data_IF_051466665800
#
_entry.id   IF_051466665800
#
_cell.length_a   1.000
_cell.length_b   1.000
_cell.length_c   1.000
_cell.angle_alpha   90.00
_cell.angle_beta   90.00
_cell.angle_gamma   90.00
#
_symmetry.space_group_name_H-M   'P 1'
#
loop_
_entity.id
_entity.type
_entity.pdbx_description
1 polymer ?
#
# COMPACT_ATOMS: atom_id res chain seq x y z
N UNK A 1 0.61 11.78 -20.71
CA UNK A 1 0.69 13.05 -19.72
C UNK A 1 1.25 12.26 -18.30
N UNK A 2 0.14 11.85 -17.62
CA UNK A 2 -0.18 10.85 -16.58
C UNK A 2 1.06 10.23 -16.27
N UNK A 3 1.40 9.28 -17.84
CA UNK A 3 2.66 7.78 -17.66
C UNK A 3 3.69 8.13 -17.76
N UNK A 4 4.44 10.05 -18.00
CA UNK A 4 5.25 10.52 -17.95
C UNK A 4 5.67 10.77 -16.44
N UNK A 5 4.75 11.57 -15.85
CA UNK A 5 4.83 11.56 -14.35
C UNK A 5 5.69 10.71 -13.55
N UNK A 6 3.90 9.63 -13.56
CA UNK A 6 4.31 8.16 -13.32
C UNK A 6 5.74 7.75 -13.46
N UNK A 7 6.41 7.39 -14.19
CA UNK A 7 7.93 7.16 -14.82
C UNK A 7 8.75 8.32 -13.61
N UNK A 8 8.48 9.38 -13.97
CA UNK A 8 9.89 10.13 -13.72
C UNK A 8 9.73 10.04 -11.63
N UNK A 9 8.42 9.56 -11.22
CA UNK A 9 8.56 9.63 -9.72
C UNK A 9 9.17 8.37 -9.55
N UNK A 10 8.69 6.82 -9.87
CA UNK A 10 9.38 5.83 -9.98
C UNK A 10 10.67 6.09 -10.09
N UNK A 11 11.35 6.56 -11.27
CA UNK A 11 13.28 6.88 -11.39
C UNK A 11 13.46 7.46 -10.01
N UNK A 12 12.97 8.34 -9.31
CA UNK A 12 13.39 9.13 -8.26
C UNK A 12 13.43 8.66 -6.82
N UNK A 13 12.61 7.53 -6.81
CA UNK A 13 11.91 7.16 -5.71
C UNK A 13 13.45 5.94 -6.12
N UNK A 14 13.52 4.98 -7.24
CA UNK A 14 14.80 4.08 -7.31
C UNK A 14 16.10 5.00 -6.89
N UNK A 15 16.13 6.39 -7.52
CA UNK A 15 17.29 7.13 -7.08
C UNK A 15 18.07 7.19 -5.79
N UNK A 16 16.53 7.28 -4.67
CA UNK A 16 16.66 7.54 -3.20
C UNK A 16 16.70 5.96 -2.54
N UNK A 17 16.16 5.00 -2.65
CA UNK A 17 16.20 3.63 -2.63
C UNK A 17 18.45 3.08 -2.81
N UNK A 18 18.20 3.84 -4.06
CA UNK A 18 19.85 3.63 -4.41
C UNK A 18 21.11 4.63 -3.85
N UNK A 19 20.23 5.23 -2.74
CA UNK A 19 21.79 6.43 -1.73
C UNK A 19 21.45 7.89 -2.72
N UNK A 20 21.06 8.21 -3.55
CA UNK A 20 21.15 9.06 -4.14
C UNK A 20 20.55 10.55 -3.31
N UNK A 21 21.42 11.61 -2.90
CA UNK A 21 21.24 12.86 -2.05
C UNK A 21 20.06 13.17 -2.54
N UNK A 22 18.64 13.95 -1.88
CA UNK A 22 17.90 14.82 -2.27
C UNK A 22 18.53 15.82 -3.05
N UNK A 23 19.55 16.55 -2.61
CA UNK A 23 20.06 17.80 -3.14
C UNK A 23 20.65 17.48 -4.75
N UNK A 24 20.96 16.19 -5.31
CA UNK A 24 21.76 15.20 -6.66
C UNK A 24 20.18 15.20 -7.55
N UNK A 25 19.28 15.24 -6.85
CA UNK A 25 18.07 14.64 -8.17
C UNK A 25 17.10 15.54 -8.60
N UNK A 26 17.24 15.62 -9.59
CA UNK A 26 16.63 16.28 -10.83
C UNK A 26 15.07 16.19 -10.96
N UNK A 27 14.21 17.53 -10.26
CA UNK A 27 12.99 17.33 -10.65
C UNK A 27 12.73 17.81 -12.52
N UNK A 28 12.96 17.18 -13.29
CA UNK A 28 12.32 17.81 -14.48
C UNK A 28 10.32 17.52 -14.54
N UNK A 29 10.06 17.87 -15.35
CA UNK A 29 8.49 18.22 -15.87
C UNK A 29 7.40 18.29 -15.31
N UNK A 30 7.99 18.92 -13.80
CA UNK A 30 7.15 18.96 -12.78
C UNK A 30 6.79 20.83 -12.76
N UNK A 31 5.35 21.15 -12.68
CA UNK A 31 5.02 22.86 -12.89
C UNK A 31 5.76 23.52 -11.59
N UNK A 32 6.84 24.36 -11.96
CA UNK A 32 7.41 25.53 -10.53
C UNK A 32 6.91 25.73 -9.21
N UNK A 33 5.53 25.78 -9.39
CA UNK A 33 5.03 26.11 -7.69
C UNK A 33 4.66 24.62 -7.30
N UNK A 34 5.02 23.22 -7.97
CA UNK A 34 4.73 22.27 -6.75
C UNK A 34 5.83 21.95 -6.76
N UNK A 35 7.27 22.02 -7.29
CA UNK A 35 8.41 21.65 -6.97
C UNK A 35 8.87 21.70 -5.66
N UNK A 36 8.83 22.93 -4.76
CA UNK A 36 8.75 23.07 -3.56
C UNK A 36 8.11 22.43 -2.55
N UNK A 37 7.19 21.49 -2.77
CA UNK A 37 6.50 20.65 -2.07
C UNK A 37 6.85 19.29 -2.56
N UNK A 38 7.04 19.29 -3.53
CA UNK A 38 7.64 17.74 -4.13
C UNK A 38 9.42 17.54 -3.06
N UNK A 39 9.87 18.45 -3.54
CA UNK A 39 11.10 18.67 -2.71
C UNK A 39 11.23 18.35 -1.52
N UNK A 40 10.39 18.98 -0.08
CA UNK A 40 9.92 18.44 0.84
C UNK A 40 9.46 16.82 1.50
N UNK A 41 8.84 16.58 -0.03
CA UNK A 41 8.47 15.13 0.00
C UNK A 41 9.64 14.05 -0.28
N UNK A 42 10.23 14.68 -0.93
CA UNK A 42 11.71 13.87 -1.46
C UNK A 42 12.63 13.92 -0.44
N UNK A 43 12.58 14.89 0.31
CA UNK A 43 13.04 14.92 1.69
C UNK A 43 13.08 14.41 3.31
N UNK A 44 11.59 14.15 3.17
CA UNK A 44 10.76 12.87 3.80
C UNK A 44 11.38 11.40 3.45
N UNK A 45 11.16 11.56 2.28
CA UNK A 45 11.29 9.86 1.50
C UNK A 45 12.82 9.47 1.84
N UNK A 46 13.82 10.88 1.61
CA UNK A 46 15.07 10.00 1.90
C UNK A 46 15.42 10.28 3.49
N UNK A 47 14.86 9.68 4.21
CA UNK A 47 14.92 9.57 5.51
C UNK A 47 15.78 8.02 5.56
N UNK A 48 16.32 7.46 6.63
CA UNK A 48 17.00 6.17 6.59
C UNK A 48 15.92 5.52 6.88
N UNK A 49 14.96 5.81 7.74
CA UNK A 49 13.82 4.93 7.75
C UNK A 49 13.01 4.42 6.41
N UNK A 50 12.77 5.57 5.61
CA UNK A 50 11.89 5.42 4.72
C UNK A 50 12.99 4.76 3.24
N UNK A 51 13.93 5.27 3.17
CA UNK A 51 15.23 4.05 2.41
C UNK A 51 14.80 2.74 2.82
N UNK A 52 15.61 2.64 4.40
CA UNK A 52 15.12 0.92 4.38
C UNK A 52 13.75 0.22 4.15
N UNK A 53 12.81 1.19 4.99
CA UNK A 53 11.16 0.62 4.22
C UNK A 53 10.87 0.33 2.58
N UNK A 54 11.81 1.20 1.35
CA UNK A 54 11.85 1.37 0.10
C UNK A 54 12.47 -0.44 -0.15
N UNK A 55 13.62 -0.34 0.03
CA UNK A 55 13.91 -1.15 0.09
C UNK A 55 13.82 -3.21 0.33
N UNK A 56 12.72 -2.86 1.18
CA UNK A 56 12.50 -3.96 2.16
C UNK A 56 11.39 -4.83 1.37
N UNK A 57 11.62 -5.96 0.71
CA UNK A 57 10.44 -6.92 -0.16
C UNK A 57 9.76 -7.83 0.41
N UNK A 58 8.88 -7.80 1.71
CA UNK A 58 7.81 -8.03 2.41
C UNK A 58 7.44 -9.66 1.64
N UNK A 59 7.10 -9.88 0.62
CA UNK A 59 6.98 -11.15 -0.01
C UNK A 59 8.07 -12.26 0.40
N UNK A 60 9.32 -11.71 0.13
CA UNK A 60 10.92 -12.84 0.65
C UNK A 60 10.54 -13.05 2.42
N UNK A 61 9.41 -12.68 2.90
CA UNK A 61 9.64 -13.14 4.16
C UNK A 61 8.29 -13.87 4.59
N UNK A 62 7.44 -14.02 3.63
CA UNK A 62 6.10 -14.55 3.86
C UNK A 62 6.44 -16.27 4.49
N UNK A 63 7.24 -16.84 3.81
CA UNK A 63 7.45 -18.52 3.95
C UNK A 63 7.71 -18.31 5.34
N UNK A 64 8.25 -17.62 6.02
CA UNK A 64 9.13 -17.50 7.24
C UNK A 64 8.01 -17.40 8.65
N UNK A 65 6.81 -17.27 8.08
CA UNK A 65 5.73 -17.19 8.88
C UNK A 65 5.06 -19.09 9.45
N UNK A 66 4.63 -18.76 10.67
CA UNK A 66 4.54 -20.01 11.00
C UNK A 66 3.23 -20.00 12.18
N UNK A 67 2.51 -18.70 12.10
CA UNK A 67 1.53 -18.67 12.55
C UNK A 67 0.46 -18.65 12.02
N UNK A 68 -0.79 -18.92 12.21
CA UNK A 68 -2.31 -18.75 11.19
C UNK A 68 -2.18 -17.30 10.73
N UNK A 69 -2.52 -17.19 9.90
CA UNK A 69 -3.05 -15.74 9.51
C UNK A 69 -4.22 -15.80 8.69
N UNK A 70 -4.97 -14.91 8.98
CA UNK A 70 -6.00 -13.76 8.22
C UNK A 70 -5.43 -12.46 7.33
N UNK A 71 -6.15 -12.60 5.84
CA UNK A 71 -5.22 -11.39 5.26
C UNK A 71 -6.75 -10.97 4.39
N UNK A 72 -6.97 -9.83 4.74
CA UNK A 72 -8.18 -9.16 4.27
C UNK A 72 -7.81 -7.91 3.16
N UNK A 73 -8.44 -7.53 2.40
CA UNK A 73 -8.41 -6.61 1.07
C UNK A 73 -9.84 -6.13 0.20
N UNK A 74 -9.96 -4.94 0.58
CA UNK A 74 -11.35 -4.51 -0.15
C UNK A 74 -10.99 -4.70 -1.78
N UNK A 75 -12.10 -4.56 -2.65
CA UNK A 75 -12.18 -4.10 -3.84
C UNK A 75 -11.75 -3.32 -4.45
N UNK A 76 -12.16 -2.15 -3.44
CA UNK A 76 -11.96 -0.66 -3.87
C UNK A 76 -10.65 -0.53 -3.76
N UNK A 77 -9.78 -1.26 -3.34
CA UNK A 77 -8.49 -0.19 -2.29
C UNK A 77 -8.06 -0.02 -3.57
N UNK A 78 -7.72 1.53 -3.77
CA UNK A 78 -6.81 2.23 -4.68
C UNK A 78 -5.54 2.42 -4.30
N UNK A 79 -5.02 2.20 -3.03
CA UNK A 79 -3.71 2.52 -2.42
C UNK A 79 -2.86 0.98 -2.59
N UNK A 80 -3.55 -0.21 -2.15
CA UNK A 80 -3.20 -1.40 -2.57
C UNK A 80 -3.69 -2.23 -3.35
N UNK A 81 -3.41 -2.43 -4.25
CA UNK A 81 -4.09 -3.24 -5.52
C UNK A 81 -4.23 -4.97 -5.19
N UNK A 82 -5.50 -5.03 -4.72
CA UNK A 82 -6.35 -6.29 -4.22
C UNK A 82 -5.58 -7.24 -4.94
N UNK A 83 -5.78 -7.38 -5.96
CA UNK A 83 -5.63 -8.40 -7.33
C UNK A 83 -4.26 -9.19 -6.84
N UNK A 84 -2.91 -8.25 -7.19
CA UNK A 84 -1.35 -7.96 -6.81
C UNK A 84 -1.47 -8.69 -5.84
N UNK A 85 -1.81 -8.08 -4.43
CA UNK A 85 -1.65 -7.79 -3.14
C UNK A 85 -1.63 -9.66 -2.86
N UNK A 86 -2.92 -10.14 -2.85
CA UNK A 86 -3.74 -11.19 -2.39
C UNK A 86 -3.19 -12.22 -3.19
N UNK A 87 -2.57 -12.53 -4.67
CA UNK A 87 -1.89 -13.44 -5.56
C UNK A 87 -0.37 -13.22 -4.64
N UNK A 88 -0.03 -12.14 -4.36
CA UNK A 88 1.48 -12.52 -3.29
C UNK A 88 1.19 -13.32 -1.84
N UNK A 89 0.38 -13.20 -1.40
CA UNK A 89 0.13 -13.61 -0.20
C UNK A 89 -0.18 -15.00 -0.36
N UNK A 90 -0.53 -15.37 -1.25
CA UNK A 90 -1.47 -16.84 -1.77
C UNK A 90 -0.17 -17.81 -1.93
N UNK A 91 0.94 -16.90 -2.81
CA UNK A 91 2.12 -17.70 -3.42
C UNK A 91 2.80 -17.75 -1.71
N UNK A 92 3.24 -16.80 -1.14
CA UNK A 92 4.08 -16.71 -0.52
C UNK A 92 3.68 -17.40 1.07
N UNK A 93 2.85 -17.41 2.00
CA UNK A 93 1.97 -17.81 2.79
C UNK A 93 2.05 -19.38 2.89
N UNK A 94 3.26 -20.22 2.25
CA UNK A 94 3.12 -21.37 1.85
C UNK A 94 3.12 -22.21 3.27
N UNK A 95 4.02 -22.13 4.20
CA UNK A 95 4.63 -22.38 5.19
C UNK A 95 3.30 -22.32 6.64
N UNK A 96 2.32 -21.73 6.57
CA UNK A 96 1.59 -21.64 7.79
C UNK A 96 -0.13 -21.71 7.63
N UNK A 97 -0.95 -22.29 8.16
CA UNK A 97 -2.30 -21.52 7.57
C UNK A 97 -2.97 -20.54 7.44
N UNK A 98 -3.63 -20.14 6.50
CA UNK A 98 -3.92 -19.06 5.96
C UNK A 98 -5.39 -18.76 5.15
N UNK A 99 -5.98 -17.89 5.62
CA UNK A 99 -7.22 -17.52 5.01
C UNK A 99 -7.17 -16.38 4.37
N UNK A 100 -7.48 -16.09 3.00
CA UNK A 100 -7.06 -14.68 2.46
C UNK A 100 -8.24 -14.24 1.46
N UNK A 101 -8.89 -13.32 2.24
CA UNK A 101 -10.52 -12.83 2.02
C UNK A 101 -10.25 -11.30 0.82
N UNK A 102 -11.21 -11.13 -0.39
CA UNK A 102 -11.41 -10.02 -0.77
C UNK A 102 -12.54 -9.66 -0.19
N UNK A 103 -12.98 -8.26 0.01
CA UNK A 103 -13.94 -7.97 0.53
C UNK A 103 -14.70 -7.11 -0.71
N UNK A 104 -15.92 -7.44 -0.88
CA UNK A 104 -16.29 -6.55 -1.80
C UNK A 104 -16.64 -4.84 -1.38
N UNK A 105 -16.64 -4.27 -2.79
CA UNK A 105 -16.89 -2.76 -1.97
C UNK A 105 -16.59 -1.76 -1.45
N UNK A 106 -15.28 -2.34 -0.71
CA UNK A 106 -14.42 -1.43 0.56
C UNK A 106 -13.37 -1.01 0.09
N UNK A 107 -13.03 0.43 0.64
CA UNK A 107 -11.77 0.63 0.24
C UNK A 107 -10.60 0.28 1.28
N UNK A 108 -9.85 0.91 1.21
CA UNK A 108 -8.51 1.02 1.95
C UNK A 108 -8.83 1.03 3.44
N UNK A 109 -9.74 1.71 3.93
CA UNK A 109 -10.10 1.75 5.59
C UNK A 109 -10.94 0.59 5.71
N UNK A 110 -11.16 -0.25 4.56
CA UNK A 110 -12.65 -1.36 5.14
C UNK A 110 -14.20 -0.34 4.92
N UNK A 111 -14.01 0.70 4.56
CA UNK A 111 -15.40 1.22 4.57
C UNK A 111 -16.22 1.04 3.06
N UNK A 112 -17.70 1.12 3.07
CA UNK A 112 -18.11 0.76 1.84
C UNK A 112 -18.16 1.93 1.04
N UNK A 113 -17.43 1.90 -0.08
CA UNK A 113 -17.98 3.20 -1.05
C UNK A 113 -17.98 3.42 -2.20
N UNK A 114 -18.01 4.40 -2.96
CA UNK A 114 -18.23 4.12 -4.69
C UNK A 114 -17.03 4.34 -5.57
N UNK A 115 -16.17 4.78 -5.27
CA UNK A 115 -14.64 4.68 -5.83
C UNK A 115 -13.51 4.43 -5.17
N UNK A 116 -13.28 4.44 -3.91
CA UNK A 116 -11.96 3.72 -3.39
C UNK A 116 -11.43 4.99 -2.96
N UNK A 117 -11.47 6.24 -3.39
CA UNK A 117 -10.97 7.35 -3.74
C UNK A 117 -10.47 7.75 -1.94
N UNK A 118 -9.25 8.00 -1.98
CA UNK A 118 -9.05 9.00 -0.47
C UNK A 118 -9.76 10.46 -0.27
N UNK A 119 -10.42 11.10 -1.21
CA UNK A 119 -11.26 12.14 -1.14
C UNK A 119 -12.51 11.79 -0.61
N UNK A 120 -13.21 10.54 -0.90
CA UNK A 120 -14.56 10.13 0.12
C UNK A 120 -14.18 9.81 1.23
N UNK A 121 -13.15 9.57 1.65
CA UNK A 121 -12.67 9.20 3.02
C UNK A 121 -13.79 10.15 4.68
N UNK A 122 -13.32 11.37 4.39
CA UNK A 122 -14.48 12.03 5.09
C UNK A 122 -15.38 12.47 4.87
N UNK A 123 -16.61 11.83 3.88
CA UNK A 123 -17.64 12.05 3.81
C UNK A 123 -18.14 10.50 4.09
N UNK A 124 -17.90 9.87 4.18
CA UNK A 124 -18.41 8.21 4.82
C UNK A 124 -17.99 8.39 6.45
N UNK A 125 -18.99 8.02 6.84
CA UNK A 125 -19.86 8.10 8.37
C UNK A 125 -18.69 6.35 9.08
N UNK A 126 -19.18 5.24 8.15
CA UNK A 126 -19.04 4.14 8.55
C UNK A 126 -17.71 4.20 8.69
N UNK A 127 -16.82 3.69 10.18
CA UNK A 127 -15.82 3.23 10.53
C UNK A 127 -15.12 2.18 10.11
N UNK A 128 -15.45 1.29 10.03
CA UNK A 128 -15.47 -0.08 9.34
C UNK A 128 -16.15 -1.06 8.75
N UNK A 129 -17.04 -1.41 7.66
CA UNK A 129 -17.82 -2.39 7.57
C UNK A 129 -17.90 -3.95 8.21
N UNK A 130 -19.32 -3.93 8.45
CA UNK A 130 -19.78 -4.95 9.91
C UNK A 130 -19.04 -6.03 8.99
N UNK A 131 -19.25 -6.40 8.04
CA UNK A 131 -19.24 -8.22 7.84
C UNK A 131 -17.11 -8.12 7.69
N UNK A 132 -16.17 -7.26 7.88
CA UNK A 132 -15.02 -7.18 8.07
C UNK A 132 -14.65 -7.22 9.34
N UNK A 133 -15.43 -6.98 10.32
CA UNK A 133 -15.42 -7.17 11.97
C UNK A 133 -16.20 -8.63 11.90
N UNK A 134 -17.18 -9.42 11.86
CA UNK A 134 -17.61 -10.57 11.60
C UNK A 134 -16.86 -11.62 10.89
N UNK A 135 -16.05 -10.92 9.96
CA UNK A 135 -15.23 -11.88 9.00
C UNK A 135 -13.78 -12.27 10.12
N UNK A 136 -13.59 -11.09 10.88
CA UNK A 136 -12.33 -11.34 11.74
C UNK A 136 -12.54 -12.17 13.18
N UNK A 137 -13.92 -11.84 13.84
CA UNK A 137 -14.20 -12.32 14.58
C UNK A 137 -14.53 -14.30 14.88
N UNK A 138 -15.63 -14.11 13.51
CA UNK A 138 -15.58 -15.59 13.12
C UNK A 138 -13.88 -16.31 12.93
N UNK A 139 -12.99 -15.72 12.15
CA UNK A 139 -11.60 -16.32 12.27
C UNK A 139 -10.99 -16.73 13.44
N UNK A 140 -10.82 -15.73 14.59
CA UNK A 140 -10.43 -15.58 15.45
C UNK A 140 -10.99 -16.66 16.19
N UNK A 141 -12.28 -17.44 16.74
CA UNK A 141 -13.19 -18.27 17.37
C UNK A 141 -12.86 -19.72 16.74
N UNK A 142 -12.51 -19.77 15.36
CA UNK A 142 -11.81 -20.69 14.67
C UNK A 142 -10.80 -21.39 14.77
N UNK A 143 -9.90 -20.45 15.81
CA UNK A 143 -8.43 -21.18 15.96
C UNK A 143 -8.05 -21.88 16.51
#
# INVERSE_FOLDING_TARGET
>A
MVDSYCNNISNILDEIANGKKTSEITIDGVPDNLKPVLKRSLEQANSPYIRHFINVDASKQLSNIKCPVLALNGTKDTQVDCTANTTILETGLSNCKHTIKKIDGVNHLFQHCSTGSIVEYQQIEETIAPEVLETIAKWINEL
#
